data_IF_819043516357
#
_entry.id   IF_819043516357
#
_cell.length_a   1.000
_cell.length_b   1.000
_cell.length_c   1.000
_cell.angle_alpha   90.00
_cell.angle_beta   90.00
_cell.angle_gamma   90.00
#
_symmetry.space_group_name_H-M   'P 1'
#
loop_
_entity.id
_entity.type
_entity.pdbx_description
1 polymer ?
#
# COMPACT_ATOMS: atom_id res chain seq x y z
N UNK A 1 -12.39 13.34 10.01
CA UNK A 1 -10.68 12.81 9.73
C UNK A 1 -11.07 11.35 9.99
N UNK A 2 -10.23 10.52 8.83
CA UNK A 2 -10.76 9.23 8.17
C UNK A 2 -9.25 8.69 8.74
N UNK A 3 -10.17 7.45 9.98
CA UNK A 3 -9.13 6.83 11.39
C UNK A 3 -8.29 5.28 10.04
N UNK A 4 -6.87 5.63 10.15
CA UNK A 4 -6.48 4.38 9.57
C UNK A 4 -5.46 3.79 10.44
N UNK A 5 -5.42 2.29 11.21
CA UNK A 5 -5.44 1.18 11.49
C UNK A 5 -3.99 1.37 10.98
N UNK A 6 -3.09 0.76 11.39
CA UNK A 6 -1.71 0.25 10.96
C UNK A 6 -1.47 -1.35 11.57
N UNK A 7 -1.58 -2.14 11.12
CA UNK A 7 -1.38 -3.76 11.54
C UNK A 7 0.04 -3.98 11.19
N UNK A 8 0.64 -4.70 11.61
CA UNK A 8 2.16 -5.19 11.51
C UNK A 8 2.15 -6.67 10.53
N UNK A 9 2.08 -7.11 9.84
CA UNK A 9 1.43 -8.96 9.23
C UNK A 9 3.07 -9.49 9.06
N UNK A 10 2.98 -10.51 10.31
CA UNK A 10 4.35 -11.20 9.62
C UNK A 10 4.04 -12.32 8.45
N UNK A 11 4.99 -12.21 7.30
CA UNK A 11 4.94 -12.89 6.23
C UNK A 11 5.93 -14.23 6.26
N UNK A 12 6.85 -14.26 7.05
CA UNK A 12 7.40 -15.54 6.98
C UNK A 12 9.36 -15.05 8.02
N UNK A 13 10.00 -15.84 8.02
CA UNK A 13 10.62 -15.95 8.66
C UNK A 13 12.04 -16.09 7.56
N UNK A 14 13.36 -15.30 7.90
CA UNK A 14 14.89 -15.80 7.79
C UNK A 14 15.09 -16.74 8.00
N UNK A 15 16.45 -17.52 7.40
CA UNK A 15 17.05 -19.08 7.83
C UNK A 15 17.93 -18.20 9.17
N UNK A 16 18.30 -17.05 8.63
CA UNK A 16 19.12 -16.02 10.42
C UNK A 16 17.92 -16.08 11.49
N UNK A 17 16.62 -15.98 11.13
CA UNK A 17 15.64 -15.95 12.79
C UNK A 17 15.01 -14.67 12.01
N UNK A 18 15.52 -13.60 11.31
CA UNK A 18 14.90 -12.96 11.16
C UNK A 18 13.35 -12.88 10.41
N UNK A 19 12.47 -11.97 11.04
CA UNK A 19 11.01 -12.22 11.30
C UNK A 19 11.00 -11.03 9.93
N UNK A 20 10.19 -11.60 8.94
CA UNK A 20 9.93 -10.81 7.55
C UNK A 20 8.45 -10.53 7.49
N UNK A 21 8.21 -8.82 7.91
CA UNK A 21 7.05 -8.62 8.23
C UNK A 21 6.50 -7.22 6.82
N UNK A 22 5.55 -7.06 6.87
CA UNK A 22 4.89 -6.17 6.36
C UNK A 22 3.70 -5.17 7.21
N UNK A 23 3.96 -3.80 6.79
CA UNK A 23 3.09 -2.84 7.08
C UNK A 23 1.70 -2.70 6.37
N UNK A 24 0.31 -3.26 7.30
CA UNK A 24 -1.00 -2.66 6.62
C UNK A 24 -1.29 -1.88 7.12
N UNK A 25 -2.30 -0.98 6.39
CA UNK A 25 -3.31 0.15 6.57
C UNK A 25 -4.39 -0.09 6.58
N UNK A 26 -5.26 -0.19 7.34
CA UNK A 26 -6.79 -0.47 6.86
C UNK A 26 -7.51 1.07 7.56
N UNK A 27 -8.55 1.24 6.05
CA UNK A 27 -9.84 1.93 6.84
C UNK A 27 -11.15 0.86 6.81
N UNK A 28 -11.72 0.88 7.17
CA UNK A 28 -13.23 0.50 7.53
C UNK A 28 -14.39 1.12 7.25
N UNK A 29 -15.02 1.00 6.17
CA UNK A 29 -16.25 2.41 5.72
C UNK A 29 -17.53 1.47 7.03
N UNK A 30 -18.08 2.51 7.21
CA UNK A 30 -19.36 2.78 8.16
C UNK A 30 -20.16 1.56 7.48
N UNK A 31 -20.42 1.65 6.40
CA UNK A 31 -21.17 0.07 5.41
C UNK A 31 -20.31 -0.79 5.16
N UNK A 32 -20.83 -2.32 5.59
CA UNK A 32 -20.10 -2.94 5.20
C UNK A 32 -20.84 -3.54 3.34
N UNK A 33 -21.30 -3.68 3.29
CA UNK A 33 -22.08 -3.63 1.54
C UNK A 33 -20.85 -2.49 1.00
N UNK A 34 -20.46 -1.57 1.66
CA UNK A 34 -19.48 -0.53 0.39
C UNK A 34 -18.49 -1.38 -0.30
N UNK A 35 -18.18 -1.02 -1.27
CA UNK A 35 -16.70 -1.67 -1.84
C UNK A 35 -15.61 -1.33 -1.55
N UNK A 36 -14.58 -2.82 -1.78
CA UNK A 36 -13.25 -2.58 -1.19
C UNK A 36 -12.08 -2.58 -1.96
N UNK A 37 -11.33 -1.49 -1.53
CA UNK A 37 -10.54 -1.74 -2.35
C UNK A 37 -8.62 -1.56 -1.81
N UNK A 38 -7.93 -2.41 -2.61
CA UNK A 38 -6.44 -2.90 -2.11
C UNK A 38 -5.75 -2.34 -2.59
N UNK A 39 -4.88 -1.68 -2.56
CA UNK A 39 -3.41 -1.17 -3.38
C UNK A 39 -2.16 -1.22 -2.46
N UNK A 40 -0.92 -2.26 -3.49
CA UNK A 40 -0.09 -2.41 -2.64
C UNK A 40 1.32 -2.20 -3.83
N UNK A 41 2.31 -1.63 -2.93
CA UNK A 41 3.26 -1.36 -4.19
C UNK A 41 4.80 -2.43 -3.61
N UNK A 42 5.87 -1.68 -4.18
CA UNK A 42 7.25 -2.23 -3.82
C UNK A 42 7.24 -3.93 -3.42
N UNK A 43 6.23 -4.98 -4.77
CA UNK A 43 6.95 -6.09 -5.05
C UNK A 43 8.06 -6.50 -5.76
N UNK A 44 8.48 -5.83 -6.41
CA UNK A 44 9.81 -6.02 -6.61
C UNK A 44 10.82 -4.81 -5.89
N UNK A 45 12.09 -5.13 -5.56
CA UNK A 45 12.76 -4.96 -4.58
C UNK A 45 13.26 -3.20 -5.15
N UNK A 46 13.16 -3.34 -6.23
CA UNK A 46 13.80 -1.83 -6.96
C UNK A 46 12.80 -0.57 -6.85
N UNK A 47 11.44 -0.97 -7.07
CA UNK A 47 10.29 0.03 -7.21
C UNK A 47 10.43 0.68 -5.92
N UNK A 48 11.02 1.28 -5.29
CA UNK A 48 10.45 1.71 -4.31
C UNK A 48 9.87 3.19 -4.14
N UNK A 49 9.36 3.34 -5.63
CA UNK A 49 8.56 4.87 -5.18
C UNK A 49 7.04 4.45 -5.29
N UNK A 50 6.85 3.76 -5.04
CA UNK A 50 5.37 3.25 -5.13
C UNK A 50 4.72 3.43 -3.55
N UNK A 51 6.19 3.25 -2.76
CA UNK A 51 6.26 3.07 -1.39
C UNK A 51 5.64 4.96 -0.54
N UNK A 52 6.56 5.89 -0.82
CA UNK A 52 6.35 7.40 -1.45
C UNK A 52 4.65 7.76 -1.53
N UNK A 53 4.26 7.41 -2.42
CA UNK A 53 3.16 7.77 -3.11
C UNK A 53 1.81 6.90 -2.25
N UNK A 54 1.77 5.80 -1.70
CA UNK A 54 1.24 5.37 -0.62
C UNK A 54 0.83 6.33 0.19
N UNK A 55 2.25 6.59 1.24
CA UNK A 55 2.17 7.77 2.23
C UNK A 55 1.84 8.89 1.80
N UNK A 56 1.62 9.56 0.73
CA UNK A 56 1.63 10.71 0.66
C UNK A 56 -0.13 10.03 0.11
N UNK A 57 -0.59 9.08 -0.71
CA UNK A 57 -2.11 8.77 -0.43
C UNK A 57 -2.86 8.45 0.79
N UNK A 58 -2.39 8.12 1.61
CA UNK A 58 -3.04 7.87 3.35
C UNK A 58 -2.94 9.54 4.04
N UNK A 59 -2.60 10.33 3.73
CA UNK A 59 -2.35 11.77 3.82
C UNK A 59 -3.61 12.30 3.39
N UNK A 60 -3.45 12.13 2.37
CA UNK A 60 -4.55 12.62 1.39
C UNK A 60 -6.08 11.76 2.03
N UNK A 61 -6.53 11.12 1.69
CA UNK A 61 -7.27 9.73 2.42
C UNK A 61 -7.64 10.17 4.18
N UNK A 62 -7.05 10.82 4.64
CA UNK A 62 -7.41 11.17 5.88
C UNK A 62 -8.47 12.35 5.56
N UNK A 63 -8.47 13.10 5.12
CA UNK A 63 -9.17 14.10 4.51
C UNK A 63 -10.17 14.23 3.72
N UNK A 64 -10.41 12.97 2.31
CA UNK A 64 -11.08 12.98 1.90
C UNK A 64 -12.83 11.99 2.23
N UNK A 65 -14.36 12.41 1.45
CA UNK A 65 -15.12 11.56 1.87
C UNK A 65 -14.86 10.29 1.45
N UNK A 66 -15.13 9.09 2.29
CA UNK A 66 -14.41 7.66 1.75
C UNK A 66 -15.58 6.76 2.45
N UNK A 67 -16.26 6.12 0.62
CA UNK A 67 -17.49 5.44 0.50
C UNK A 67 -17.08 3.57 0.77
N UNK A 68 -15.55 3.38 0.71
CA UNK A 68 -15.41 2.12 0.89
C UNK A 68 -14.23 2.05 1.72
N UNK A 69 -14.14 0.42 1.57
CA UNK A 69 -12.87 0.19 3.00
C UNK A 69 -12.29 0.01 1.83
N UNK A 70 -10.63 0.50 2.58
CA UNK A 70 -9.45 0.60 2.00
C UNK A 70 -8.40 -0.05 2.78
N UNK A 71 -7.44 -0.57 1.79
CA UNK A 71 -6.30 -1.88 2.47
C UNK A 71 -5.32 -1.00 1.61
N UNK A 72 -4.14 -0.69 2.36
CA UNK A 72 -2.53 -0.05 1.58
C UNK A 72 -1.75 -0.80 2.05
N UNK A 73 -0.87 -1.22 0.82
CA UNK A 73 0.37 -2.17 1.65
C UNK A 73 1.64 -1.84 0.90
N UNK A 74 2.31 -0.71 1.43
CA UNK A 74 3.66 -0.09 0.95
C UNK A 74 4.76 -1.36 0.48
N UNK A 75 4.48 -2.05 1.57
CA UNK A 75 5.88 -2.80 1.73
C UNK A 75 5.85 -4.63 1.41
N UNK A 76 5.15 -4.41 0.35
CA UNK A 76 4.43 -6.26 0.04
C UNK A 76 5.80 -6.98 0.15
N UNK A 77 6.91 -7.42 -0.48
CA UNK A 77 7.91 -7.81 -0.31
C UNK A 77 8.88 -7.24 0.44
N UNK A 78 8.87 -7.81 1.52
CA UNK A 78 10.47 -7.57 2.40
C UNK A 78 11.69 -8.72 2.04
N UNK A 79 11.17 -9.57 1.37
CA UNK A 79 12.55 -10.66 1.00
C UNK A 79 13.64 -9.84 -0.25
N UNK A 80 12.63 -8.89 -1.10
CA UNK A 80 13.09 -8.81 -2.68
C UNK A 80 13.75 -7.13 -1.79
N UNK A 81 13.58 -6.61 -1.22
CA UNK A 81 14.32 -5.40 -0.65
C UNK A 81 15.44 -5.70 0.10
N UNK A 82 15.41 -6.61 0.86
CA UNK A 82 16.80 -7.44 1.34
C UNK A 82 17.85 -7.99 0.59
N UNK A 83 17.35 -8.79 -0.83
CA UNK A 83 18.43 -9.17 -1.70
C UNK A 83 18.70 -7.86 -2.68
N UNK A 84 19.18 -6.93 -2.92
CA UNK A 84 19.74 -6.27 -4.02
C UNK A 84 19.58 -7.05 -4.73
N UNK A 85 18.47 -7.53 -5.80
CA UNK A 85 18.59 -7.70 -7.57
C UNK A 85 18.15 -7.19 -8.17
N UNK A 86 18.81 -5.70 -8.54
CA UNK A 86 18.35 -4.81 -10.19
C UNK A 86 18.73 -3.40 -9.43
N UNK A 87 18.79 -2.87 -10.57
CA UNK A 87 19.00 -1.18 -10.93
C UNK A 87 17.55 -1.09 -10.18
N UNK A 88 17.41 0.51 -9.73
CA UNK A 88 16.26 1.27 -9.47
C UNK A 88 15.69 1.92 -10.65
N UNK A 89 14.48 1.15 -10.99
CA UNK A 89 13.32 1.36 -12.36
C UNK A 89 12.98 2.70 -11.87
N UNK A 90 12.99 3.56 -12.78
CA UNK A 90 12.15 5.00 -12.57
C UNK A 90 10.69 4.85 -13.57
N UNK A 91 9.61 4.16 -13.02
CA UNK A 91 8.24 4.02 -13.43
C UNK A 91 7.70 5.42 -12.91
N UNK A 92 7.49 6.44 -13.37
CA UNK A 92 6.75 7.11 -13.37
C UNK A 92 5.07 7.41 -13.79
N UNK A 93 5.13 6.64 -14.90
CA UNK A 93 4.18 6.45 -15.76
C UNK A 93 2.64 5.60 -14.92
N UNK A 94 3.02 4.44 -14.78
CA UNK A 94 2.36 3.32 -14.05
C UNK A 94 2.06 4.11 -12.56
N UNK A 95 2.09 5.54 -11.86
CA UNK A 95 2.27 5.40 -10.53
C UNK A 95 0.69 6.54 -10.79
N UNK A 96 0.36 7.61 -12.15
CA UNK A 96 -0.22 7.92 -12.14
C UNK A 96 -1.53 7.22 -12.17
N UNK A 97 -1.62 6.93 -13.43
CA UNK A 97 -2.51 5.43 -13.85
C UNK A 97 -3.34 4.88 -12.64
N UNK A 98 -2.63 4.68 -11.93
CA UNK A 98 -3.60 3.45 -10.34
C UNK A 98 -4.12 4.26 -9.95
N UNK A 99 -3.31 5.84 -9.10
CA UNK A 99 -4.24 6.80 -8.56
C UNK A 99 -5.33 7.39 -8.81
N UNK A 100 -5.21 7.53 -9.84
CA UNK A 100 -6.34 8.24 -10.65
C UNK A 100 -7.79 7.33 -11.14
N UNK A 101 -7.60 5.87 -11.08
CA UNK A 101 -8.36 4.80 -11.11
C UNK A 101 -8.89 4.54 -10.00
N UNK A 102 -7.88 4.22 -8.98
CA UNK A 102 -8.46 4.29 -7.56
C UNK A 102 -9.54 5.01 -6.86
N UNK A 103 -9.05 6.30 -6.89
CA UNK A 103 -9.62 7.90 -6.60
C UNK A 103 -11.33 7.68 -7.61
N UNK A 104 -11.55 7.52 -8.21
CA UNK A 104 -12.85 7.68 -9.32
C UNK A 104 -13.39 6.39 -8.49
N UNK A 105 -12.76 5.12 -8.43
CA UNK A 105 -13.66 4.56 -8.06
C UNK A 105 -14.34 4.07 -6.33
N UNK A 106 -13.17 5.36 -5.75
CA UNK A 106 -13.10 5.35 -4.26
C UNK A 106 -14.92 6.68 -4.01
N UNK A 107 -14.78 7.39 -4.93
CA UNK A 107 -16.06 8.98 -5.15
C UNK A 107 -17.23 8.11 -5.43
N UNK A 108 -17.18 7.16 -6.46
CA UNK A 108 -18.78 6.14 -6.97
C UNK A 108 -19.22 5.06 -6.32
#
# INVERSE_FOLDING_TARGET
MNNFTKEVMSVGEMASGAKLTVPVYVFKAENNSSPSVYIQANMHGAEVQGNAVIFQLLELLQHCNLQGNITLVPYANPVACNHKNGEYLNLKSLIYLVCVVCVVRLYF
#
